data_IF_668101466425
#
_entry.id   IF_668101466425
#
_cell.length_a   1.000
_cell.length_b   1.000
_cell.length_c   1.000
_cell.angle_alpha   90.00
_cell.angle_beta   90.00
_cell.angle_gamma   90.00
#
_symmetry.space_group_name_H-M   'P 1'
#
loop_
_entity.id
_entity.type
_entity.pdbx_description
1 polymer ?
#
# COMPACT_ATOMS: atom_id res chain seq x y z
N UNK A 1 -93.00 3.03 20.53
CA UNK A 1 -92.15 3.14 19.02
C UNK A 1 -90.43 2.91 19.03
N UNK A 2 -90.37 2.59 20.43
CA UNK A 2 -88.67 1.72 20.20
C UNK A 2 -88.21 0.12 19.42
N UNK A 3 -89.04 -0.60 19.18
CA UNK A 3 -88.83 -1.35 18.50
C UNK A 3 -88.13 -1.67 16.58
N UNK A 4 -88.70 -0.38 16.30
CA UNK A 4 -88.24 -0.27 14.77
C UNK A 4 -86.47 0.25 15.00
N UNK A 5 -85.42 0.39 15.66
CA UNK A 5 -84.18 0.65 15.72
C UNK A 5 -83.96 -0.85 16.09
N UNK A 6 -83.79 -1.16 16.87
CA UNK A 6 -83.51 -3.12 16.70
C UNK A 6 -83.56 -3.49 15.60
N UNK A 7 -84.46 -3.57 14.91
CA UNK A 7 -84.32 -4.31 13.43
C UNK A 7 -83.72 -3.82 12.55
N UNK A 8 -83.30 -2.20 12.16
CA UNK A 8 -82.45 -1.98 11.62
C UNK A 8 -81.55 -2.23 11.55
N UNK A 9 -80.57 -2.24 13.23
CA UNK A 9 -79.18 -2.69 13.63
C UNK A 9 -79.18 -4.41 13.27
N UNK A 10 -79.97 -5.29 13.49
CA UNK A 10 -79.89 -6.53 13.22
C UNK A 10 -80.14 -7.19 11.74
N UNK A 11 -80.90 -6.30 10.93
CA UNK A 11 -80.47 -6.29 9.40
C UNK A 11 -79.33 -5.47 8.48
N UNK A 12 -78.59 -4.73 9.34
CA UNK A 12 -77.44 -4.47 9.31
C UNK A 12 -75.97 -5.61 9.31
N UNK A 13 -76.48 -6.21 10.81
CA UNK A 13 -75.42 -7.13 11.40
C UNK A 13 -75.44 -8.25 10.46
N UNK A 14 -77.00 -8.82 10.34
CA UNK A 14 -77.14 -10.50 9.47
C UNK A 14 -76.60 -9.39 7.61
N UNK A 15 -76.65 -8.46 7.16
CA UNK A 15 -76.40 -7.95 5.71
C UNK A 15 -74.80 -8.35 5.80
N UNK A 16 -73.85 -7.28 6.91
CA UNK A 16 -72.68 -7.69 6.71
C UNK A 16 -72.19 -9.43 7.07
N UNK A 17 -72.47 -10.03 7.61
CA UNK A 17 -72.02 -11.41 8.34
C UNK A 17 -72.17 -12.26 7.12
N UNK A 18 -73.54 -12.11 6.21
CA UNK A 18 -73.47 -12.15 4.79
C UNK A 18 -72.22 -12.08 3.75
N UNK A 19 -72.45 -11.00 3.67
CA UNK A 19 -71.85 -10.14 2.05
C UNK A 19 -70.27 -10.64 2.59
N UNK A 20 -69.55 -10.01 4.27
CA UNK A 20 -68.69 -11.23 4.47
C UNK A 20 -68.48 -12.73 4.69
N UNK A 21 -69.38 -13.39 4.51
CA UNK A 21 -69.06 -15.18 3.68
C UNK A 21 -69.70 -15.34 5.66
N UNK A 22 -69.94 -14.75 6.75
CA UNK A 22 -69.76 -15.60 8.00
C UNK A 22 -70.53 -16.53 8.27
N UNK A 23 -71.88 -15.99 7.57
CA UNK A 23 -73.16 -16.91 7.11
C UNK A 23 -74.03 -16.86 6.35
N UNK A 24 -74.48 -17.98 5.91
CA UNK A 24 -75.20 -18.20 4.82
C UNK A 24 -76.77 -17.78 4.58
N UNK A 25 -77.33 -18.05 5.58
CA UNK A 25 -78.97 -17.67 6.11
C UNK A 25 -78.72 -16.47 7.17
N UNK A 26 -79.96 -15.55 7.13
CA UNK A 26 -80.30 -14.84 8.62
C UNK A 26 -80.33 -15.48 9.52
N UNK A 27 -79.79 -14.55 10.54
CA UNK A 27 -79.97 -14.90 11.64
C UNK A 27 -81.84 -14.44 12.46
N UNK A 28 -82.42 -15.23 12.39
CA UNK A 28 -83.87 -14.46 13.37
C UNK A 28 -83.44 -14.21 14.84
N UNK A 29 -83.54 -12.74 15.30
CA UNK A 29 -83.13 -12.25 16.76
C UNK A 29 -84.89 -12.53 17.29
N UNK A 30 -85.79 -12.33 16.93
CA UNK A 30 -87.15 -11.68 16.94
C UNK A 30 -87.11 -13.02 18.39
N UNK A 31 -87.22 -14.09 18.34
CA UNK A 31 -87.60 -14.80 19.20
C UNK A 31 -86.78 -14.57 20.73
N UNK A 32 -85.96 -13.83 20.72
CA UNK A 32 -85.00 -13.85 22.04
C UNK A 32 -85.62 -11.94 22.59
N UNK A 33 -85.45 -12.38 24.12
CA UNK A 33 -85.30 -11.40 25.10
C UNK A 33 -84.67 -9.98 24.56
N UNK A 34 -85.30 -8.97 24.84
CA UNK A 34 -84.71 -7.89 24.71
C UNK A 34 -83.15 -7.27 24.84
N UNK A 35 -83.05 -7.82 26.08
CA UNK A 35 -81.87 -8.00 27.01
C UNK A 35 -81.22 -8.25 26.72
N UNK A 36 -81.26 -9.54 26.12
CA UNK A 36 -80.62 -10.65 25.40
C UNK A 36 -79.39 -10.53 24.17
N UNK A 37 -80.73 -9.88 23.40
CA UNK A 37 -80.78 -9.57 21.99
C UNK A 37 -79.91 -8.52 21.79
N UNK A 38 -80.33 -7.33 22.99
CA UNK A 38 -79.30 -6.29 22.75
C UNK A 38 -77.67 -6.30 23.14
N UNK A 39 -77.61 -7.41 23.88
CA UNK A 39 -76.35 -8.17 24.10
C UNK A 39 -75.24 -8.85 22.95
N UNK A 40 -75.94 -9.44 22.37
CA UNK A 40 -75.66 -9.94 20.82
C UNK A 40 -75.41 -9.31 20.32
N UNK A 41 -76.57 -8.17 20.13
CA UNK A 41 -76.07 -7.37 18.49
C UNK A 41 -74.48 -6.61 19.41
N UNK A 42 -74.18 -6.73 20.14
CA UNK A 42 -73.19 -5.43 20.54
C UNK A 42 -72.05 -6.72 20.21
N UNK A 43 -72.09 -8.12 20.67
CA UNK A 43 -71.24 -8.98 20.72
C UNK A 43 -70.81 -9.23 19.00
N UNK A 44 -71.74 -9.18 18.42
CA UNK A 44 -71.82 -9.57 16.90
C UNK A 44 -71.31 -8.35 16.16
N UNK A 45 -71.65 -7.47 16.48
CA UNK A 45 -70.92 -5.61 15.79
C UNK A 45 -69.46 -5.77 16.43
N UNK A 46 -69.06 -5.54 17.55
CA UNK A 46 -67.37 -5.77 18.06
C UNK A 46 -66.87 -7.36 17.40
N UNK A 47 -67.30 -8.13 17.43
CA UNK A 47 -66.47 -9.44 16.19
C UNK A 47 -66.42 -8.76 14.96
N UNK A 48 -67.29 -8.05 14.22
CA UNK A 48 -67.30 -7.90 13.28
C UNK A 48 -66.01 -6.20 12.50
N UNK A 49 -66.07 -5.58 14.42
CA UNK A 49 -64.64 -4.53 13.97
C UNK A 49 -63.53 -5.43 14.36
N UNK A 50 -63.48 -6.17 14.99
CA UNK A 50 -62.35 -7.41 15.25
C UNK A 50 -61.96 -7.85 14.24
N UNK A 51 -62.73 -8.53 13.28
CA UNK A 51 -62.57 -9.05 11.97
C UNK A 51 -61.56 -7.93 11.00
N UNK A 52 -62.62 -6.93 11.11
CA UNK A 52 -61.64 -5.90 9.64
C UNK A 52 -60.60 -5.08 10.47
N UNK A 53 -60.29 -5.23 11.83
CA UNK A 53 -59.29 -5.01 12.17
C UNK A 53 -57.86 -6.19 11.78
N UNK A 54 -58.15 -7.24 12.45
CA UNK A 54 -57.97 -8.12 11.88
C UNK A 54 -57.34 -8.45 10.27
N UNK A 55 -58.12 -8.37 9.46
CA UNK A 55 -58.00 -8.05 8.15
C UNK A 55 -56.84 -6.37 7.35
N UNK A 56 -57.23 -5.74 8.15
CA UNK A 56 -55.89 -4.42 8.05
C UNK A 56 -54.66 -4.95 8.21
N UNK A 57 -54.31 -5.78 9.57
CA UNK A 57 -53.31 -6.06 10.57
C UNK A 57 -52.39 -6.97 9.45
N UNK A 58 -53.40 -8.47 8.80
CA UNK A 58 -52.64 -9.16 7.96
C UNK A 58 -52.31 -8.18 6.93
N UNK A 59 -53.35 -7.68 6.17
CA UNK A 59 -52.85 -7.12 4.84
C UNK A 59 -51.32 -5.94 5.02
N UNK A 60 -51.56 -5.31 6.24
CA UNK A 60 -49.67 -4.70 6.64
C UNK A 60 -49.25 -5.71 6.83
N UNK A 61 -49.31 -6.82 7.49
CA UNK A 61 -48.07 -8.14 7.58
C UNK A 61 -47.84 -8.81 6.27
N UNK A 62 -48.78 -8.73 5.04
CA UNK A 62 -48.47 -8.97 4.00
C UNK A 62 -47.51 -8.19 3.58
N UNK A 63 -47.52 -6.66 3.41
CA UNK A 63 -47.50 -6.02 2.77
C UNK A 63 -45.52 -5.76 3.19
N UNK A 64 -45.51 -5.72 5.08
CA UNK A 64 -44.08 -5.86 5.71
C UNK A 64 -43.11 -6.84 5.10
N UNK A 65 -43.51 -8.13 4.82
CA UNK A 65 -43.32 -9.31 4.28
C UNK A 65 -42.80 -9.05 3.16
N UNK A 66 -43.66 -8.60 2.26
CA UNK A 66 -43.19 -8.28 0.35
C UNK A 66 -42.01 -7.53 0.33
N UNK A 67 -42.22 -6.32 1.48
CA UNK A 67 -40.77 -5.07 1.57
C UNK A 67 -39.78 -5.63 2.23
N UNK A 68 -39.97 -6.61 3.07
CA UNK A 68 -38.33 -7.61 3.70
C UNK A 68 -37.95 -8.83 2.66
N UNK A 69 -38.51 -9.57 2.31
CA UNK A 69 -38.19 -10.28 1.16
C UNK A 69 -37.85 -9.51 -0.41
N UNK A 70 -37.92 -8.45 -0.54
CA UNK A 70 -36.97 -7.45 -1.50
C UNK A 70 -36.10 -6.85 -1.50
N UNK A 71 -35.76 -6.33 0.32
CA UNK A 71 -34.60 -5.48 0.34
C UNK A 71 -33.54 -6.80 0.99
N UNK A 72 -34.07 -8.06 1.23
CA UNK A 72 -33.49 -9.18 1.32
C UNK A 72 -32.61 -9.74 0.03
N UNK A 73 -33.28 -10.04 -0.78
CA UNK A 73 -33.34 -10.03 -2.51
C UNK A 73 -31.87 -9.28 -2.80
N UNK A 74 -32.59 -7.70 -2.70
CA UNK A 74 -31.48 -6.59 -2.67
C UNK A 74 -30.40 -6.55 -2.04
N UNK A 75 -30.27 -7.03 -0.70
CA UNK A 75 -29.24 -6.96 0.09
C UNK A 75 -28.11 -8.25 -0.44
N UNK A 76 -28.45 -9.52 -0.92
CA UNK A 76 -27.90 -10.47 -1.49
C UNK A 76 -27.33 -10.13 -2.97
N UNK A 77 -27.85 -9.24 -4.11
CA UNK A 77 -27.08 -8.70 -5.19
C UNK A 77 -26.53 -8.18 -4.72
N UNK A 78 -26.10 -6.73 -3.77
CA UNK A 78 -25.44 -6.17 -3.23
C UNK A 78 -24.07 -6.60 -2.84
N UNK A 79 -24.05 -8.03 -2.02
CA UNK A 79 -23.18 -8.72 -1.19
C UNK A 79 -22.70 -9.75 -2.40
N UNK A 80 -23.22 -10.32 -3.73
CA UNK A 80 -22.98 -11.10 -4.27
C UNK A 80 -21.80 -10.22 -5.60
N UNK A 81 -22.14 -8.94 -5.77
CA UNK A 81 -21.32 -7.54 -6.41
C UNK A 81 -20.55 -7.12 -5.72
N UNK A 82 -20.31 -7.28 -4.13
CA UNK A 82 -19.13 -7.06 -3.81
C UNK A 82 -18.02 -7.84 -3.73
N UNK A 83 -18.79 -9.23 -3.45
CA UNK A 83 -17.43 -10.58 -3.77
C UNK A 83 -17.15 -10.21 -4.93
N UNK A 84 -18.16 -10.12 -5.93
CA UNK A 84 -17.16 -10.16 -7.24
C UNK A 84 -15.76 -9.33 -7.30
N UNK A 85 -16.40 -7.95 -6.68
CA UNK A 85 -15.08 -7.00 -7.05
C UNK A 85 -13.94 -7.29 -6.39
N UNK A 86 -14.11 -7.96 -5.00
CA UNK A 86 -13.19 -8.53 -4.30
C UNK A 86 -12.21 -9.41 -4.92
N UNK A 87 -13.09 -10.04 -5.63
CA UNK A 87 -12.11 -10.76 -6.32
C UNK A 87 -11.63 -10.85 -7.44
N UNK A 88 -12.07 -10.01 -8.17
CA UNK A 88 -11.47 -8.91 -9.21
C UNK A 88 -10.23 -7.89 -8.62
N UNK A 89 -10.29 -7.69 -7.70
CA UNK A 89 -8.98 -6.81 -7.25
C UNK A 89 -8.02 -7.71 -6.51
N UNK A 90 -8.19 -8.71 -6.04
CA UNK A 90 -7.44 -9.77 -5.73
C UNK A 90 -6.72 -10.59 -6.62
N UNK A 91 -7.01 -10.83 -7.55
CA UNK A 91 -6.77 -10.92 -9.02
C UNK A 91 -5.50 -9.82 -9.83
N UNK A 92 -5.96 -8.85 -9.56
CA UNK A 92 -5.40 -7.45 -9.64
C UNK A 92 -3.76 -7.38 -8.80
N UNK A 93 -3.99 -7.61 -7.50
CA UNK A 93 -3.02 -7.88 -6.88
C UNK A 93 -1.93 -8.84 -7.00
N UNK A 94 -2.34 -9.99 -7.29
CA UNK A 94 -1.46 -11.02 -7.74
C UNK A 94 -0.78 -11.04 -8.63
N UNK A 95 -1.84 -10.27 -9.92
CA UNK A 95 -0.78 -10.16 -11.03
C UNK A 95 0.48 -8.93 -10.66
N UNK A 96 -0.09 -7.88 -9.75
CA UNK A 96 1.33 -6.91 -9.54
C UNK A 96 2.43 -7.60 -8.56
N UNK A 97 2.02 -8.43 -7.57
CA UNK A 97 2.82 -9.69 -6.89
C UNK A 97 4.21 -10.15 -7.85
N UNK A 98 3.53 -10.59 -9.11
CA UNK A 98 3.99 -11.62 -9.90
C UNK A 98 5.22 -10.63 -10.87
N UNK A 99 4.65 -9.17 -11.09
CA UNK A 99 5.08 -8.24 -12.06
C UNK A 99 6.71 -7.75 -10.70
N UNK A 100 5.98 -7.48 -9.80
CA UNK A 100 7.25 -7.08 -8.61
C UNK A 100 8.29 -8.27 -8.96
N UNK A 101 8.28 -9.02 -8.39
CA UNK A 101 8.32 -10.42 -8.65
C UNK A 101 9.79 -10.27 -9.68
N UNK A 102 8.85 -10.49 -10.76
CA UNK A 102 9.82 -10.21 -11.96
C UNK A 102 11.18 -9.26 -12.47
N UNK A 103 10.35 -7.81 -11.40
CA UNK A 103 11.40 -6.71 -11.73
C UNK A 103 12.47 -6.99 -11.04
N UNK A 104 12.00 -7.43 -9.83
CA UNK A 104 13.09 -8.03 -8.52
C UNK A 104 14.44 -9.03 -9.22
N UNK A 105 13.84 -10.12 -9.32
CA UNK A 105 14.56 -10.94 -10.62
C UNK A 105 15.80 -10.46 -11.63
N UNK A 106 14.84 -9.28 -12.71
CA UNK A 106 15.67 -8.49 -13.43
C UNK A 106 16.68 -8.15 -12.82
N UNK A 107 16.33 -7.13 -11.88
CA UNK A 107 17.15 -5.52 -11.04
C UNK A 107 18.13 -6.65 -10.50
N UNK A 108 18.34 -8.06 -9.80
CA UNK A 108 19.11 -8.73 -9.22
C UNK A 108 20.26 -9.07 -10.19
N UNK A 109 19.73 -9.56 -11.66
CA UNK A 109 20.46 -10.00 -12.92
C UNK A 109 21.30 -8.98 -13.50
N UNK A 110 21.20 -7.75 -13.79
CA UNK A 110 21.56 -6.57 -13.75
C UNK A 110 22.40 -5.97 -12.54
N UNK A 111 22.13 -6.09 -11.20
CA UNK A 111 23.32 -6.00 -10.23
C UNK A 111 24.43 -6.97 -10.62
N UNK A 112 24.43 -7.83 -11.20
CA UNK A 112 25.14 -9.62 -11.28
C UNK A 112 26.43 -8.71 -12.30
N UNK A 113 25.50 -8.87 -13.83
CA UNK A 113 25.90 -8.23 -14.51
C UNK A 113 26.70 -6.63 -14.21
N UNK A 114 26.51 -6.17 -13.45
CA UNK A 114 27.49 -4.75 -12.93
C UNK A 114 28.67 -4.99 -12.46
N UNK A 115 28.48 -6.00 -11.16
CA UNK A 115 29.35 -6.62 -10.33
C UNK A 115 30.59 -7.30 -11.06
N UNK A 116 29.99 -8.28 -12.40
CA UNK A 116 31.07 -8.79 -13.54
C UNK A 116 31.74 -7.41 -14.59
N UNK A 117 30.54 -6.93 -14.95
CA UNK A 117 32.13 -5.41 -15.84
C UNK A 117 32.67 -4.61 -15.03
N UNK A 118 32.35 -4.31 -13.03
CA UNK A 118 33.32 -3.90 -12.22
C UNK A 118 34.27 -4.33 -12.15
N UNK A 119 34.62 -5.79 -11.98
CA UNK A 119 35.53 -6.72 -12.21
C UNK A 119 36.23 -6.98 -13.40
N UNK A 120 36.08 -6.41 -14.16
CA UNK A 120 36.24 -6.72 -15.86
C UNK A 120 37.05 -5.68 -15.92
N UNK A 121 36.63 -4.53 -15.49
CA UNK A 121 37.31 -2.95 -15.33
C UNK A 121 38.44 -2.93 -14.74
N UNK A 122 38.25 -3.27 -13.22
CA UNK A 122 39.15 -3.58 -11.97
C UNK A 122 40.73 -4.16 -12.76
N UNK A 123 40.55 -5.29 -13.76
CA UNK A 123 41.30 -6.01 -13.70
C UNK A 123 42.10 -5.23 -15.45
N UNK A 124 41.49 -4.69 -16.34
CA UNK A 124 41.99 -3.88 -17.27
C UNK A 124 42.66 -2.90 -16.81
N UNK A 125 42.08 -2.05 -15.65
CA UNK A 125 43.19 -1.28 -14.78
C UNK A 125 44.44 -1.65 -14.39
N UNK A 126 44.20 -2.75 -13.97
CA UNK A 126 45.83 -3.25 -13.47
C UNK A 126 46.32 -3.93 -14.36
N UNK A 127 46.09 -4.39 -15.78
CA UNK A 127 46.50 -4.60 -17.10
C UNK A 127 47.20 -3.40 -17.61
N UNK A 128 46.97 -2.80 -17.77
CA UNK A 128 47.37 -1.15 -18.66
C UNK A 128 48.33 -0.23 -17.19
N UNK A 129 48.36 -0.19 -16.04
CA UNK A 129 49.10 -0.15 -15.09
C UNK A 129 50.42 -0.98 -15.02
N UNK A 130 50.26 -2.53 -15.40
CA UNK A 130 51.48 -3.56 -15.44
C UNK A 130 52.15 -2.72 -16.91
N UNK A 131 51.57 -2.95 -17.67
CA UNK A 131 52.14 -2.24 -19.12
C UNK A 131 52.39 -0.94 -18.92
N UNK A 132 51.89 0.31 -18.51
CA UNK A 132 53.12 0.76 -18.30
C UNK A 132 54.00 1.26 -17.56
N UNK A 133 54.22 0.71 -16.10
CA UNK A 133 55.19 0.07 -15.89
C UNK A 133 56.67 -0.59 -16.33
N UNK A 134 56.23 -1.52 -17.53
CA UNK A 134 56.96 -2.11 -18.20
C UNK A 134 57.39 -1.16 -19.25
N UNK A 135 56.09 -0.60 -20.22
CA UNK A 135 57.03 0.37 -21.04
C UNK A 135 57.97 1.49 -20.73
N UNK A 136 57.67 1.67 -19.30
CA UNK A 136 58.52 3.32 -18.57
C UNK A 136 59.89 2.29 -17.97
N UNK A 137 59.92 0.99 -17.56
CA UNK A 137 60.68 -0.34 -17.34
C UNK A 137 62.06 -0.44 -18.76
N UNK A 138 61.03 -0.29 -20.05
CA UNK A 138 61.93 -0.67 -21.43
C UNK A 138 62.72 0.91 -21.84
N UNK A 139 62.08 1.76 -21.95
CA UNK A 139 62.23 3.02 -21.99
C UNK A 139 63.36 3.42 -21.08
N UNK A 140 63.63 3.01 -20.00
CA UNK A 140 64.79 3.59 -19.06
C UNK A 140 66.23 2.74 -19.43
N UNK A 141 65.66 1.54 -20.08
CA UNK A 141 67.02 0.68 -20.13
C UNK A 141 67.34 0.90 -21.87
N UNK A 142 66.45 1.01 -22.63
CA UNK A 142 67.07 2.28 -23.62
C UNK A 142 68.02 3.56 -23.35
N UNK A 143 67.16 3.76 -22.67
CA UNK A 143 68.12 5.39 -22.67
C UNK A 143 69.38 4.84 -21.98
N UNK A 144 69.40 4.17 -20.65
CA UNK A 144 71.11 3.46 -20.28
C UNK A 144 71.88 3.01 -21.47
N UNK A 145 70.94 1.87 -22.27
CA UNK A 145 72.28 1.75 -23.14
C UNK A 145 72.33 2.71 -24.54
N UNK A 146 71.26 3.30 -24.59
CA UNK A 146 71.92 4.92 -25.58
C UNK A 146 73.20 5.84 -24.62
N UNK A 147 73.06 5.76 -23.40
CA UNK A 147 74.04 6.87 -22.60
C UNK A 147 75.43 5.80 -22.94
N UNK A 148 75.53 4.42 -22.92
CA UNK A 148 76.67 3.85 -22.63
C UNK A 148 77.11 3.68 -24.20
N UNK A 149 76.70 3.81 -25.52
CA UNK A 149 76.85 4.00 -26.76
C UNK A 149 76.76 5.43 -26.96
N UNK A 150 76.69 6.25 -26.51
CA UNK A 150 76.72 8.05 -26.69
C UNK A 150 78.76 8.44 -26.28
N UNK A 151 79.07 7.46 -25.43
CA UNK A 151 80.50 7.36 -24.91
C UNK A 151 81.61 7.35 -26.07
N UNK A 152 80.88 6.66 -27.36
CA UNK A 152 81.68 7.08 -28.76
C UNK A 152 81.15 8.18 -29.73
N UNK A 153 81.78 9.37 -29.57
CA UNK A 153 81.57 10.42 -30.66
C UNK A 153 81.68 10.18 -32.17
N UNK A 154 80.48 9.49 -32.40
CA UNK A 154 80.15 9.64 -34.22
C UNK A 154 79.16 10.56 -34.39
N UNK A 155 79.14 11.90 -34.83
CA UNK A 155 78.68 12.79 -35.03
C UNK A 155 77.37 12.57 -36.75
N UNK A 156 76.18 11.35 -36.64
CA UNK A 156 75.62 10.95 -37.65
C UNK A 156 74.20 12.11 -37.34
N UNK A 157 73.19 12.12 -38.90
CA UNK A 157 72.52 12.96 -38.38
C UNK A 157 71.07 12.31 -37.75
N UNK A 158 70.62 13.76 -37.48
CA UNK A 158 69.11 13.55 -36.37
C UNK A 158 67.86 12.99 -37.63
N UNK A 159 67.99 11.56 -37.03
CA UNK A 159 66.18 10.74 -37.25
C UNK A 159 65.02 11.33 -36.54
N UNK A 160 64.73 12.56 -37.04
CA UNK A 160 63.44 13.55 -36.14
C UNK A 160 61.90 12.68 -36.74
N UNK A 161 62.26 11.50 -36.91
CA UNK A 161 60.93 11.29 -37.80
C UNK A 161 60.12 10.21 -36.80
N UNK A 162 60.84 9.70 -35.66
CA UNK A 162 60.06 8.81 -34.79
C UNK A 162 59.28 9.40 -33.83
N UNK A 163 59.21 10.71 -33.44
CA UNK A 163 58.43 11.75 -32.40
C UNK A 163 57.17 12.14 -32.89
N UNK A 164 57.08 11.90 -34.21
CA UNK A 164 55.52 12.43 -34.75
C UNK A 164 54.85 11.09 -34.71
N UNK A 165 54.80 9.88 -34.81
CA UNK A 165 53.81 8.91 -34.74
C UNK A 165 53.20 8.79 -33.20
N UNK A 166 53.91 9.30 -32.13
CA UNK A 166 53.52 9.11 -30.73
C UNK A 166 52.67 9.93 -30.45
N UNK A 167 52.64 11.47 -31.47
CA UNK A 167 51.70 12.89 -30.76
C UNK A 167 50.46 11.80 -31.90
N UNK A 168 50.76 11.61 -33.13
CA UNK A 168 49.18 11.27 -33.62
C UNK A 168 48.86 10.11 -33.12
N UNK A 169 49.58 8.77 -32.61
CA UNK A 169 48.84 7.93 -31.69
C UNK A 169 47.61 8.40 -30.41
N UNK A 170 49.16 9.27 -29.70
CA UNK A 170 47.72 9.91 -28.47
C UNK A 170 46.30 10.55 -28.90
N UNK A 171 47.01 11.39 -30.48
CA UNK A 171 46.04 12.18 -30.64
C UNK A 171 44.73 11.20 -31.33
N UNK A 172 44.93 9.97 -31.87
CA UNK A 172 44.05 9.11 -32.43
C UNK A 172 43.26 8.29 -31.14
N UNK A 173 43.69 8.04 -30.18
CA UNK A 173 43.47 7.87 -28.80
C UNK A 173 42.32 8.55 -28.06
N UNK A 174 43.21 9.94 -28.08
CA UNK A 174 42.30 10.77 -27.56
C UNK A 174 40.49 11.16 -28.24
N UNK A 175 40.85 11.32 -29.54
CA UNK A 175 39.65 11.17 -30.55
C UNK A 175 38.82 10.16 -30.68
N UNK A 176 39.12 9.06 -30.28
CA UNK A 176 38.47 7.60 -29.69
C UNK A 176 37.84 7.63 -28.53
N UNK A 177 38.46 8.12 -27.57
CA UNK A 177 37.83 9.03 -26.56
C UNK A 177 37.06 9.73 -26.11
N UNK A 178 36.93 10.87 -26.99
CA UNK A 178 36.14 11.66 -27.09
C UNK A 178 34.95 11.66 -27.75
N UNK A 179 35.17 10.57 -28.84
CA UNK A 179 33.55 10.04 -29.62
C UNK A 179 32.94 9.40 -28.80
N UNK A 180 33.40 8.70 -27.85
CA UNK A 180 32.81 7.18 -26.62
C UNK A 180 32.08 8.22 -25.68
N UNK A 181 32.93 8.85 -24.81
CA UNK A 181 32.45 9.94 -24.11
C UNK A 181 30.77 10.83 -24.36
N UNK A 182 31.20 11.19 -26.03
CA UNK A 182 29.89 11.84 -26.57
C UNK A 182 28.81 10.80 -26.66
N UNK A 183 29.15 9.76 -27.67
CA UNK A 183 27.94 8.77 -27.60
C UNK A 183 27.22 8.34 -26.25
N UNK A 184 28.24 7.99 -25.10
CA UNK A 184 27.59 7.88 -23.83
C UNK A 184 27.02 9.12 -23.35
N UNK A 185 27.51 10.26 -23.75
CA UNK A 185 26.45 11.03 -23.21
C UNK A 185 25.15 11.65 -23.71
N UNK A 186 24.77 11.59 -24.74
CA UNK A 186 24.09 10.87 -25.84
C UNK A 186 22.83 10.37 -25.00
N UNK A 187 23.90 8.93 -24.67
CA UNK A 187 22.83 7.63 -24.31
C UNK A 187 22.14 8.46 -22.54
N UNK A 188 23.20 8.62 -21.73
CA UNK A 188 22.22 9.44 -20.48
C UNK A 188 21.77 10.26 -20.75
N UNK A 189 21.88 11.11 -21.84
CA UNK A 189 20.44 12.40 -22.19
C UNK A 189 19.12 11.85 -22.91
N UNK A 190 19.37 10.30 -23.14
CA UNK A 190 18.26 9.93 -23.74
C UNK A 190 17.25 9.28 -22.69
N UNK A 191 17.89 8.89 -21.95
CA UNK A 191 17.74 7.89 -20.60
C UNK A 191 16.95 8.78 -19.49
N UNK A 192 17.74 10.09 -19.38
CA UNK A 192 17.34 11.15 -18.60
C UNK A 192 15.82 11.83 -19.01
N UNK A 193 15.60 12.09 -20.25
CA UNK A 193 14.34 12.73 -21.10
C UNK A 193 13.32 10.96 -20.79
N UNK A 194 13.56 9.79 -20.87
CA UNK A 194 12.87 8.93 -20.69
C UNK A 194 12.40 8.66 -19.31
N UNK A 195 13.10 8.74 -18.49
CA UNK A 195 12.79 9.28 -16.72
C UNK A 195 11.78 10.82 -16.90
N UNK A 196 11.82 11.46 -17.55
CA UNK A 196 11.53 12.63 -17.19
C UNK A 196 9.95 12.26 -17.96
N UNK A 197 9.68 11.66 -19.07
CA UNK A 197 8.49 11.56 -19.57
C UNK A 197 7.31 10.63 -18.57
N UNK A 198 8.26 9.49 -17.60
CA UNK A 198 7.53 8.48 -16.98
C UNK A 198 7.42 9.24 -15.81
N UNK A 199 7.86 10.03 -15.34
CA UNK A 199 8.13 10.80 -14.12
C UNK A 199 6.39 11.88 -14.47
N UNK A 200 6.35 12.86 -15.62
CA UNK A 200 5.50 13.32 -15.78
C UNK A 200 4.11 12.55 -16.18
N UNK A 201 3.99 11.24 -16.31
CA UNK A 201 2.79 10.46 -16.46
C UNK A 201 2.48 9.94 -15.48
N UNK A 202 3.47 9.29 -14.18
CA UNK A 202 3.24 9.47 -13.03
C UNK A 202 2.76 10.75 -12.37
N UNK A 203 3.05 11.47 -12.65
CA UNK A 203 2.49 12.81 -11.63
C UNK A 203 1.44 13.47 -12.31
N UNK A 204 1.01 13.02 -13.89
CA UNK A 204 -1.04 13.02 -13.95
C UNK A 204 -1.87 11.98 -13.41
N UNK A 205 -0.74 10.67 -13.85
CA UNK A 205 -2.10 9.89 -13.36
C UNK A 205 -2.34 9.77 -12.09
N UNK A 206 -1.50 10.54 -10.85
CA UNK A 206 -1.51 10.59 -9.77
C UNK A 206 -2.59 11.46 -9.30
N UNK A 207 -2.44 12.46 -10.10
CA UNK A 207 -3.27 13.54 -10.24
C UNK A 207 -4.88 13.21 -10.79
N UNK A 208 -4.99 12.76 -11.74
CA UNK A 208 -6.38 11.77 -12.15
C UNK A 208 -6.96 10.94 -10.78
N UNK A 209 -6.00 10.19 -10.35
CA UNK A 209 -6.47 9.57 -8.95
C UNK A 209 -6.88 10.28 -7.67
N UNK A 210 -6.14 11.58 -7.51
CA UNK A 210 -6.93 12.54 -6.60
C UNK A 210 -8.33 13.23 -6.64
N UNK A 211 -8.16 13.41 -8.01
CA UNK A 211 -9.39 14.17 -8.87
C UNK A 211 -10.38 13.38 -8.70
N UNK A 212 -10.27 11.81 -9.31
CA UNK A 212 -11.49 10.44 -8.56
C UNK A 212 -11.88 10.56 -7.27
N UNK A 213 -10.98 10.53 -6.31
CA UNK A 213 -11.03 10.42 -5.02
C UNK A 213 -12.04 11.65 -4.19
N UNK A 214 -11.62 12.55 -4.88
CA UNK A 214 -12.15 13.96 -4.06
C UNK A 214 -13.18 14.67 -5.04
N UNK A 215 -13.15 14.36 -5.94
CA UNK A 215 -14.63 14.95 -7.22
C UNK A 215 -14.07 16.49 -6.99
N UNK A 216 -13.06 17.38 -6.94
CA UNK A 216 -12.34 18.44 -7.08
C UNK A 216 -11.04 18.06 -8.39
N UNK A 217 -11.54 19.25 -9.34
CA UNK A 217 -10.81 19.19 -10.47
C UNK A 217 -9.14 20.00 -9.73
N UNK A 218 -7.93 19.14 -9.46
CA UNK A 218 -6.73 19.69 -8.73
C UNK A 218 -6.18 20.42 -10.18
N UNK A 219 -6.48 22.08 -10.57
CA UNK A 219 -5.36 22.56 -11.49
C UNK A 219 -4.01 22.63 -10.99
N UNK A 220 -3.51 22.46 -12.09
CA UNK A 220 -1.98 21.75 -12.04
C UNK A 220 -0.73 23.04 -11.76
N UNK A 221 -1.50 24.23 -12.44
CA UNK A 221 -0.79 25.48 -12.63
C UNK A 221 -1.04 26.68 -11.12
N UNK A 222 -2.27 26.40 -10.53
CA UNK A 222 -2.08 27.33 -9.33
C UNK A 222 -2.02 27.13 -7.93
N UNK A 223 -0.61 27.77 -7.56
CA UNK A 223 -0.38 27.53 -6.19
C UNK A 223 -1.68 27.92 -4.95
N UNK A 224 -1.40 27.38 -3.98
CA UNK A 224 -1.90 27.63 -2.88
C UNK A 224 -1.94 29.02 -2.35
N UNK A 225 -2.69 30.18 -2.33
CA UNK A 225 -2.27 31.16 -1.64
C UNK A 225 -3.24 31.54 -0.07
N UNK A 226 -3.98 30.78 -0.10
CA UNK A 226 -4.49 30.83 1.63
C UNK A 226 -4.10 29.64 1.94
N UNK A 227 -3.98 29.79 3.59
CA UNK A 227 -4.05 28.21 4.86
C UNK A 227 -5.66 27.51 4.50
N UNK A 228 -5.81 26.28 4.82
CA UNK A 228 -6.76 25.62 5.01
C UNK A 228 -7.51 25.69 6.35
N UNK A 229 -8.62 25.97 6.72
CA UNK A 229 -9.82 26.30 7.95
C UNK A 229 -9.41 25.52 7.88
N UNK A 230 -9.34 24.38 9.78
CA UNK A 230 -9.01 23.26 10.11
C UNK A 230 -10.53 22.87 10.51
N UNK A 231 -10.68 22.05 9.83
CA UNK A 231 -11.84 20.87 10.13
C UNK A 231 -12.58 20.10 9.49
N UNK A 232 -11.85 19.14 9.04
CA UNK A 232 -12.58 17.69 8.30
C UNK A 232 -11.42 16.30 8.24
N UNK A 233 -11.61 15.77 8.78
CA UNK A 233 -11.21 13.65 9.05
C UNK A 233 -10.51 13.86 8.08
N UNK A 234 -9.34 12.64 8.31
CA UNK A 234 -8.38 11.77 7.55
C UNK A 234 -8.03 11.96 6.09
N UNK A 235 -8.95 12.38 5.36
CA UNK A 235 -8.96 12.63 4.10
C UNK A 235 -7.95 14.06 3.88
N UNK A 236 -8.28 15.21 4.58
CA UNK A 236 -6.89 16.45 4.68
C UNK A 236 -5.87 16.11 4.57
N UNK A 237 -5.81 14.68 5.58
CA UNK A 237 -3.98 14.58 5.97
C UNK A 237 -3.74 13.78 4.66
N UNK A 238 -4.49 13.02 3.82
CA UNK A 238 -4.04 11.95 3.00
C UNK A 238 -4.06 13.64 1.43
N UNK A 239 -5.01 14.18 1.14
CA UNK A 239 -4.90 15.76 0.26
C UNK A 239 -3.11 16.37 1.36
N UNK A 240 -3.42 16.74 1.99
CA UNK A 240 -2.01 17.54 2.57
C UNK A 240 -0.77 16.90 2.40
N UNK A 241 -0.55 15.40 2.78
CA UNK A 241 0.39 14.27 1.86
C UNK A 241 0.58 14.21 0.39
N UNK A 242 -0.30 14.24 -0.10
CA UNK A 242 0.01 14.23 -1.23
C UNK A 242 0.20 15.37 -1.94
N UNK A 243 -0.49 16.66 -1.71
CA UNK A 243 0.23 18.04 -1.37
C UNK A 243 2.00 17.76 -1.37
N UNK A 244 2.26 17.38 -0.94
CA UNK A 244 3.84 17.15 -0.07
C UNK A 244 4.69 16.69 -1.10
N UNK A 245 4.26 15.40 -1.27
CA UNK A 245 4.46 14.13 -2.78
C UNK A 245 4.55 15.26 -3.88
N UNK A 246 3.70 15.75 -4.47
CA UNK A 246 3.53 16.79 -5.59
C UNK A 246 4.61 18.06 -5.63
N UNK A 247 4.78 18.36 -4.49
CA UNK A 247 5.80 19.56 -4.54
C UNK A 247 7.21 19.22 -4.36
N UNK A 248 7.48 18.12 -3.55
CA UNK A 248 8.57 17.78 -3.51
C UNK A 248 8.78 16.59 -5.22
N UNK A 249 8.08 16.18 -5.81
CA UNK A 249 8.35 15.79 -6.84
C UNK A 249 8.62 16.90 -8.39
N UNK A 250 7.88 18.23 -7.87
CA UNK A 250 7.89 19.50 -8.54
C UNK A 250 9.61 20.17 -8.44
N UNK A 251 9.65 19.80 -7.17
CA UNK A 251 11.04 20.41 -6.89
C UNK A 251 12.45 19.58 -7.46
N UNK A 252 12.39 18.32 -7.34
CA UNK A 252 13.19 17.03 -8.32
C UNK A 252 13.42 17.13 -9.69
N UNK A 253 12.03 17.55 -10.23
CA UNK A 253 12.02 17.99 -11.74
C UNK A 253 12.41 19.32 -11.94
N UNK A 254 12.23 20.39 -11.42
CA UNK A 254 12.90 21.32 -11.29
C UNK A 254 14.72 21.45 -11.20
N UNK A 255 14.86 20.94 -10.29
CA UNK A 255 16.79 20.57 -10.13
C UNK A 255 17.30 19.79 -11.04
N UNK A 256 16.32 18.03 -11.80
CA UNK A 256 16.79 18.03 -13.18
C UNK A 256 16.86 18.42 -13.80
N UNK A 257 15.45 19.32 -14.64
CA UNK A 257 15.31 19.74 -15.92
C UNK A 257 16.57 20.86 -15.94
N UNK A 258 17.41 21.54 -15.07
CA UNK A 258 18.63 21.94 -15.50
C UNK A 258 18.64 23.19 -16.22
N UNK A 259 17.24 24.48 -16.07
CA UNK A 259 17.42 24.98 -16.74
C UNK A 259 18.24 26.52 -16.69
N UNK A 260 19.25 26.44 -16.33
CA UNK A 260 20.48 27.28 -16.78
C UNK A 260 21.87 26.44 -17.04
N UNK A 261 22.30 26.32 -18.17
CA UNK A 261 23.78 25.61 -18.26
C UNK A 261 24.47 24.70 -17.74
N UNK A 262 24.16 23.99 -17.55
CA UNK A 262 25.25 22.71 -15.97
C UNK A 262 26.45 22.37 -16.59
N UNK A 263 27.44 22.92 -16.15
CA UNK A 263 28.50 22.44 -15.77
C UNK A 263 28.81 21.05 -15.32
N UNK A 264 29.02 19.86 -15.67
CA UNK A 264 28.85 18.74 -15.30
C UNK A 264 29.75 18.04 -14.26
N UNK A 265 30.69 19.23 -14.55
CA UNK A 265 32.04 18.49 -13.09
C UNK A 265 32.29 19.64 -11.93
N UNK A 266 31.15 20.41 -12.06
CA UNK A 266 31.81 21.83 -10.76
C UNK A 266 30.32 21.87 -9.93
N UNK A 267 28.66 21.47 -10.82
CA UNK A 267 27.68 21.39 -9.70
C UNK A 267 27.01 20.15 -9.24
N UNK A 268 27.96 19.17 -9.31
CA UNK A 268 27.82 17.87 -9.10
C UNK A 268 27.80 17.74 -7.55
N UNK A 269 26.92 18.26 -6.63
CA UNK A 269 27.06 17.90 -5.37
C UNK A 269 26.45 16.69 -4.64
N UNK A 270 27.64 15.60 -4.89
CA UNK A 270 27.27 14.56 -4.90
C UNK A 270 26.52 14.15 -3.09
N UNK A 271 26.39 15.11 -1.88
CA UNK A 271 25.95 15.00 -1.04
C UNK A 271 24.74 15.65 -1.17
N UNK A 272 24.06 16.09 -1.86
CA UNK A 272 23.29 16.37 -2.40
C UNK A 272 22.36 15.17 -3.18
N UNK A 273 22.42 14.62 -3.93
CA UNK A 273 22.12 13.22 -4.54
C UNK A 273 22.01 11.84 -3.13
N UNK A 274 23.07 11.91 -2.54
CA UNK A 274 22.35 11.02 -1.00
C UNK A 274 21.85 11.56 -0.31
N UNK A 275 21.51 12.84 -0.10
CA UNK A 275 20.07 13.46 0.41
C UNK A 275 18.82 12.91 -0.24
N UNK A 276 19.02 12.98 -1.44
CA UNK A 276 17.67 12.75 -2.44
C UNK A 276 17.60 11.13 -2.26
N UNK A 277 18.59 10.54 -1.84
CA UNK A 277 18.75 8.85 -2.08
C UNK A 277 17.98 8.88 -0.39
N UNK A 278 18.16 9.50 0.54
CA UNK A 278 17.91 9.37 2.05
C UNK A 278 16.12 9.54 2.01
N UNK A 279 16.20 10.91 1.29
CA UNK A 279 14.68 11.00 1.44
C UNK A 279 13.43 10.23 0.37
N UNK A 280 14.33 9.28 -0.74
CA UNK A 280 13.35 8.58 -1.31
C UNK A 280 13.43 7.33 -0.79
N UNK A 281 14.41 6.75 0.40
CA UNK A 281 14.14 4.90 0.81
C UNK A 281 13.43 5.73 2.44
N UNK A 282 13.34 6.66 2.47
CA UNK A 282 12.29 7.27 4.02
C UNK A 282 10.96 7.63 3.26
N UNK A 283 10.72 7.79 2.33
CA UNK A 283 9.54 8.03 1.40
C UNK A 283 8.88 6.62 1.52
N UNK A 284 9.59 5.80 0.68
CA UNK A 284 9.23 4.40 0.57
C UNK A 284 8.89 3.86 1.75
N UNK A 285 9.64 3.80 2.16
CA UNK A 285 9.36 2.77 4.06
C UNK A 285 8.01 3.29 4.69
N UNK A 286 7.91 4.95 4.55
CA UNK A 286 6.34 5.21 5.06
C UNK A 286 5.36 4.80 4.27
N UNK A 287 5.03 4.75 2.68
CA UNK A 287 4.80 3.98 1.74
C UNK A 287 4.58 2.31 2.25
N UNK A 288 5.19 1.33 2.44
CA UNK A 288 5.27 0.46 2.88
C UNK A 288 4.49 0.09 4.22
N UNK A 289 4.76 1.24 5.35
CA UNK A 289 4.21 0.98 5.97
C UNK A 289 2.66 1.11 6.21
N UNK A 290 2.62 2.52 5.50
CA UNK A 290 0.61 2.82 5.44
C UNK A 290 0.00 1.14 4.49
N UNK A 291 0.53 1.04 3.58
CA UNK A 291 0.17 -0.02 3.15
C UNK A 291 -0.12 -1.80 3.93
N UNK A 292 0.80 -1.50 5.24
CA UNK A 292 1.41 -2.56 6.02
C UNK A 292 -0.05 -2.37 7.08
N UNK A 293 -0.60 -1.05 7.39
CA UNK A 293 -1.41 -0.89 8.55
C UNK A 293 -3.14 -0.89 8.27
N UNK A 294 -3.10 -1.72 6.57
CA UNK A 294 -4.93 -1.46 6.46
C UNK A 294 -5.46 -2.78 5.77
N UNK A 295 -4.22 -3.82 6.14
CA UNK A 295 -4.48 -5.40 6.12
C UNK A 295 -4.25 -5.69 7.57
N UNK A 296 -5.30 -5.74 8.26
CA UNK A 296 -5.92 -6.60 9.49
C UNK A 296 -6.24 -7.97 8.99
N UNK A 297 -5.33 -8.78 9.77
CA UNK A 297 -5.36 -9.50 9.50
C UNK A 297 -6.90 -10.62 10.07
N UNK A 298 -7.66 -10.86 9.68
CA UNK A 298 -8.62 -11.26 9.49
C UNK A 298 -8.17 -13.31 9.99
N UNK A 299 -7.66 -12.82 11.90
CA UNK A 299 -8.31 -14.52 11.54
C UNK A 299 -9.02 -15.20 11.57
N UNK A 300 -9.04 -16.10 10.47
CA UNK A 300 -10.21 -17.25 10.02
C UNK A 300 -10.07 -18.07 11.39
N UNK A 301 -11.17 -18.30 12.10
CA UNK A 301 -11.29 -19.43 13.21
C UNK A 301 -11.51 -20.66 11.78
N UNK A 302 -10.29 -21.55 11.26
CA UNK A 302 -10.73 -22.54 10.92
C UNK A 302 -11.59 -23.92 12.08
N UNK A 303 -12.57 -24.04 12.34
CA UNK A 303 -12.73 -25.94 12.67
C UNK A 303 -12.74 -26.75 11.32
N UNK A 304 -12.06 -27.30 11.97
CA UNK A 304 -11.90 -28.52 10.81
C UNK A 304 -11.22 -29.73 11.95
N UNK A 305 -12.65 -30.46 11.72
CA UNK A 305 -12.62 -31.57 11.95
C UNK A 305 -12.43 -32.82 11.10
N UNK A 306 -10.86 -33.26 10.71
CA UNK A 306 -10.58 -34.36 10.39
C UNK A 306 -9.94 -35.40 10.66
N UNK A 307 -10.17 -36.61 10.79
CA UNK A 307 -9.67 -37.64 11.26
C UNK A 307 -8.50 -38.19 10.21
N UNK A 308 -7.49 -38.52 11.23
CA UNK A 308 -6.80 -39.60 10.80
C UNK A 308 -5.09 -39.33 9.78
N UNK A 309 -4.50 -39.38 10.09
CA UNK A 309 -3.31 -39.95 9.53
C UNK A 309 -2.05 -39.74 10.63
N UNK A 310 -0.94 -40.47 10.98
CA UNK A 310 -0.02 -40.76 12.27
C UNK A 310 1.19 -40.92 11.25
N UNK A 311 2.64 -40.26 10.73
CA UNK A 311 3.83 -41.07 11.25
C UNK A 311 4.23 -40.42 12.49
N UNK A 312 4.47 -42.33 12.95
CA UNK A 312 4.98 -42.69 13.92
C UNK A 312 6.97 -42.16 13.53
N UNK A 313 7.41 -41.79 14.68
CA UNK A 313 9.21 -41.97 14.86
C UNK A 313 9.48 -41.31 16.05
N UNK A 314 9.22 -40.87 17.56
CA UNK A 314 10.01 -41.72 18.36
C UNK A 314 11.60 -40.51 18.29
N UNK A 315 11.44 -40.42 19.56
CA UNK A 315 13.11 -40.54 20.42
C UNK A 315 12.43 -39.20 21.80
N UNK A 316 11.88 -39.82 23.02
CA UNK A 316 12.97 -40.01 24.34
C UNK A 316 13.08 -38.85 24.51
N UNK A 317 12.82 -38.89 26.06
CA UNK A 317 12.90 -38.10 27.36
C UNK A 317 12.07 -36.63 27.70
N UNK A 318 11.20 -36.56 28.94
CA UNK A 318 11.50 -37.32 30.23
C UNK A 318 10.61 -37.23 30.71
N UNK A 319 9.78 -38.22 31.27
CA UNK A 319 8.63 -38.17 32.67
C UNK A 319 9.09 -38.20 33.82
N UNK A 320 9.58 -37.56 34.46
CA UNK A 320 9.69 -37.38 35.83
C UNK A 320 9.70 -36.12 36.29
N UNK A 321 8.97 -35.21 36.58
CA UNK A 321 8.23 -34.86 37.32
C UNK A 321 6.94 -34.07 37.47
N UNK A 322 6.27 -33.60 37.95
CA UNK A 322 5.11 -33.09 38.30
C UNK A 322 3.70 -34.26 38.07
N UNK A 323 3.80 -35.01 38.96
CA UNK A 323 2.52 -35.50 39.64
C UNK A 323 1.86 -34.47 40.52
N UNK A 324 1.06 -33.92 41.12
CA UNK A 324 0.55 -33.75 41.72
C UNK A 324 0.05 -32.60 41.86
N UNK A 325 -1.59 -32.39 41.65
CA UNK A 325 -2.54 -31.32 42.58
C UNK A 325 -4.34 -31.61 41.63
N UNK A 326 -4.95 -33.00 42.02
CA UNK A 326 -6.18 -32.82 41.51
C UNK A 326 -7.20 -31.76 43.24
N UNK A 327 -7.79 -30.63 42.96
CA UNK A 327 -9.20 -31.34 42.93
C UNK A 327 -10.34 -30.68 42.12
N UNK A 328 -11.21 -31.46 41.55
CA UNK A 328 -12.98 -30.74 41.82
C UNK A 328 -13.46 -29.46 41.80
N UNK A 329 -13.84 -28.95 40.38
CA UNK A 329 -15.39 -28.95 40.51
C UNK A 329 -16.37 -28.50 39.07
N UNK A 330 -16.92 -29.70 39.22
CA UNK A 330 -18.15 -29.72 38.37
C UNK A 330 -19.42 -28.56 38.81
N UNK A 331 -20.12 -28.07 37.97
CA UNK A 331 -21.42 -28.19 37.51
C UNK A 331 -21.83 -26.41 38.37
N UNK A 332 -22.33 -25.81 36.89
CA UNK A 332 -23.21 -25.27 36.83
C UNK A 332 -23.83 -24.84 35.62
N UNK A 333 -25.21 -24.99 34.96
CA UNK A 333 -26.06 -24.73 34.17
C UNK A 333 -26.34 -23.23 34.53
N UNK A 334 -26.96 -23.03 33.15
CA UNK A 334 -27.96 -21.76 33.44
C UNK A 334 -28.13 -20.23 34.25
N UNK A 335 -27.94 -19.11 33.72
CA UNK A 335 -28.90 -18.03 33.84
C UNK A 335 -28.58 -17.22 32.65
N UNK A 336 -29.90 -17.14 31.96
CA UNK A 336 -30.23 -15.57 30.91
C UNK A 336 -30.43 -14.31 31.36
N UNK A 337 -29.27 -13.39 31.65
CA UNK A 337 -29.89 -12.26 32.17
C UNK A 337 -29.79 -11.33 30.81
N UNK A 338 -30.90 -10.95 30.77
CA UNK A 338 -31.02 -9.50 30.14
C UNK A 338 -30.52 -8.23 30.66
N UNK A 339 -29.50 -7.19 30.46
CA UNK A 339 -29.30 -5.95 30.90
C UNK A 339 -29.11 -4.89 29.88
N UNK A 340 -29.98 -4.54 29.97
CA UNK A 340 -29.75 -2.79 29.40
C UNK A 340 -28.97 -2.08 30.33
N UNK A 341 -28.32 -1.41 29.84
CA UNK A 341 -27.69 0.00 30.68
C UNK A 341 -26.40 0.80 29.45
N UNK A 342 -26.68 1.62 29.12
CA UNK A 342 -26.42 3.07 29.08
C UNK A 342 -24.98 3.63 29.16
N UNK A 343 -24.54 4.46 28.29
CA UNK A 343 -24.01 5.56 28.08
C UNK A 343 -22.53 5.57 29.48
N UNK A 344 -21.55 5.50 28.62
CA UNK A 344 -19.91 5.83 28.92
C UNK A 344 -19.57 6.74 28.00
N UNK A 345 -19.48 8.30 29.14
CA UNK A 345 -18.82 8.97 27.85
C UNK A 345 -17.47 8.77 28.18
N UNK A 346 -16.76 9.73 27.29
CA UNK A 346 -15.28 9.68 27.54
C UNK A 346 -14.45 10.60 28.30
N UNK A 347 -13.30 9.71 29.26
CA UNK A 347 -12.69 9.90 30.05
C UNK A 347 -11.32 11.14 29.58
N UNK A 348 -11.25 12.26 30.10
CA UNK A 348 -10.05 12.96 29.50
C UNK A 348 -8.81 12.78 29.57
N UNK A 349 -7.73 12.85 28.57
CA UNK A 349 -6.16 11.92 28.67
C UNK A 349 -5.57 13.71 28.92
N UNK A 350 -4.91 13.17 29.91
CA UNK A 350 -3.83 14.17 30.32
C UNK A 350 -2.48 14.48 29.63
N UNK A 351 -2.26 15.73 29.38
CA UNK A 351 -1.05 16.70 28.21
C UNK A 351 -0.05 15.79 29.58
N UNK A 352 0.84 15.16 28.63
CA UNK A 352 2.47 14.72 28.94
C UNK A 352 3.06 15.28 27.82
N UNK A 353 3.76 16.51 28.62
CA UNK A 353 4.89 17.05 28.41
C UNK A 353 6.06 16.36 28.51
N UNK A 354 6.41 16.67 27.18
CA UNK A 354 7.57 16.03 26.77
C UNK A 354 9.11 16.96 26.94
N UNK A 355 10.09 17.06 28.04
CA UNK A 355 10.83 18.01 27.93
C UNK A 355 11.75 17.78 26.91
N UNK A 356 12.71 18.86 26.43
CA UNK A 356 13.71 19.00 25.49
C UNK A 356 15.17 17.78 26.48
N UNK A 357 15.64 17.09 25.64
CA UNK A 357 16.92 16.71 25.54
C UNK A 357 17.52 16.96 24.57
N UNK A 358 18.35 17.89 24.69
CA UNK A 358 19.61 17.97 23.76
C UNK A 358 20.38 17.10 23.86
N UNK A 359 21.10 16.45 22.60
CA UNK A 359 21.87 15.16 22.09
C UNK A 359 23.22 16.12 21.57
N UNK A 360 24.10 15.89 22.18
CA UNK A 360 25.30 16.29 22.65
C UNK A 360 26.43 15.78 20.89
N UNK A 361 27.41 16.77 20.40
CA UNK A 361 27.94 16.57 20.10
C UNK A 361 28.94 15.44 19.76
N UNK A 362 29.18 14.64 18.44
CA UNK A 362 30.35 13.48 18.86
C UNK A 362 31.73 14.19 18.68
N UNK A 363 32.69 13.80 19.31
CA UNK A 363 34.02 14.46 18.87
C UNK A 363 34.63 13.27 17.87
N UNK A 364 35.83 14.05 16.67
CA UNK A 364 36.44 13.54 15.88
C UNK A 364 37.25 12.60 16.48
N UNK A 365 37.56 11.37 16.33
CA UNK A 365 39.13 10.68 16.63
C UNK A 365 39.40 9.84 15.23
N UNK A 366 40.83 10.27 14.10
CA UNK A 366 41.67 10.03 13.86
C UNK A 366 42.52 9.12 14.72
N UNK A 367 43.34 8.12 14.80
CA UNK A 367 44.53 7.39 14.86
C UNK A 367 44.40 5.56 14.27
N UNK A 368 45.34 5.47 13.60
CA UNK A 368 46.37 4.65 13.95
C UNK A 368 45.51 2.85 13.08
N UNK A 369 46.13 2.38 12.30
CA UNK A 369 46.97 0.97 12.40
C UNK A 369 47.30 1.09 10.67
N UNK A 370 48.99 1.11 10.70
CA UNK A 370 49.61 0.42 10.16
C UNK A 370 51.02 -0.05 10.38
N UNK A 371 51.34 -1.18 11.66
CA UNK A 371 52.23 -0.92 11.56
C UNK A 371 52.47 -2.38 10.42
N UNK A 372 53.57 -2.06 9.34
CA UNK A 372 54.04 -2.85 8.34
C UNK A 372 54.96 -2.52 7.87
N UNK A 373 56.29 -2.74 8.75
CA UNK A 373 57.58 -2.67 8.58
C UNK A 373 58.56 -3.62 9.78
N UNK A 374 58.42 -4.91 8.70
CA UNK A 374 59.56 -5.88 8.94
C UNK A 374 59.38 -7.00 8.37
N UNK A 375 60.10 -7.28 7.26
CA UNK A 375 60.62 -8.38 6.86
C UNK A 375 61.62 -8.08 5.17
N UNK A 376 62.60 -7.56 5.95
CA UNK A 376 63.86 -7.87 4.93
C UNK A 376 65.22 -7.98 5.37
N UNK A 377 65.84 -9.49 5.79
CA UNK A 377 66.99 -9.73 6.66
C UNK A 377 66.97 -11.25 6.08
N UNK A 378 67.38 -11.40 5.23
CA UNK A 378 68.22 -12.83 4.24
C UNK A 378 68.47 -12.93 3.34
N UNK A 379 69.86 -12.77 3.11
CA UNK A 379 70.81 -12.62 2.13
C UNK A 379 72.21 -11.66 2.68
#
# INVERSE_FOLDING_TARGET
MSNNKNEKTDDYINNELIIRGFIKDKIDLNPMKSKDREKLSKLLLNYLDLVEQNVELRDDHLQFSNQKSYEFERLERILAESEQTNNNSAKEIEQYKHKIHSLEQSLKEERDAHKTTRHQLSLSKSLTQSISKQNNQDLKRRQAEQDKRSGVSLSGPTTSAQSDDFLDRALLQSKHSEVKLTQENAQWRDLINDLGGHLSELATDATRRVELLTEQTISIDNPPNKPPRATLSAINQTKDRLNLYINVLKTSIKRLSGQKTFNFVDDYDFDKLDVIKQDYITIKANIDELFKGTVGTIKRNQDDTSEGFKPRRSNRLNLSDLTTNYEDNQNNEDEDKVVDLQDTRPTKISKIDHHRRSSTRRPSAAAGNSKLAEARIRG
#
